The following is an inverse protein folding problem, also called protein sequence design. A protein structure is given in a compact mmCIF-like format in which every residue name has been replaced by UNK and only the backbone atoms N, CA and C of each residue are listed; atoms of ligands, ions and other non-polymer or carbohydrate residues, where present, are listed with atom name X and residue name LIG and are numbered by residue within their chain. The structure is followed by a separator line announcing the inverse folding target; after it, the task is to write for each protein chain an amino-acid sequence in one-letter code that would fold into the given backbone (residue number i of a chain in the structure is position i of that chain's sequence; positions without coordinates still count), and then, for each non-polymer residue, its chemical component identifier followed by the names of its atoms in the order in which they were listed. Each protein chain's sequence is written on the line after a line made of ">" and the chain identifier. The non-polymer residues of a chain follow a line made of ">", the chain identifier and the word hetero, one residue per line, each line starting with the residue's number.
data_IF_113275431557
#
_entry.id   IF_113275431557
#
_cell.length_a   1.000
_cell.length_b   1.000
_cell.length_c   1.000
_cell.angle_alpha   90.00
_cell.angle_beta   90.00
_cell.angle_gamma   90.00
#
_symmetry.space_group_name_H-M   'P 1'
#
loop_
_entity.id
_entity.type
_entity.pdbx_description
1 polymer ?
#
# COMPACT_ATOMS: atom_id res chain seq x y z
N UNK A 1 13.58 -7.42 7.27
CA UNK A 1 13.46 -6.05 6.35
C UNK A 1 13.64 -5.32 7.25
N UNK A 2 13.99 -3.96 7.49
CA UNK A 2 14.46 -3.03 8.11
C UNK A 2 14.55 -1.54 7.17
N UNK A 3 14.06 -0.54 7.46
CA UNK A 3 13.64 0.82 6.71
C UNK A 3 13.30 0.52 5.33
N UNK A 4 12.44 -0.10 4.88
CA UNK A 4 11.75 -0.64 4.20
C UNK A 4 12.67 -1.90 3.09
N UNK A 5 13.85 -2.01 3.21
CA UNK A 5 14.56 -2.61 2.90
C UNK A 5 14.88 -4.25 3.15
N UNK A 6 15.36 -4.88 2.03
CA UNK A 6 15.79 -6.63 2.72
C UNK A 6 17.13 -6.28 2.68
N UNK A 7 17.68 -6.85 4.05
CA UNK A 7 19.10 -6.60 4.53
C UNK A 7 19.56 -7.99 4.61
N UNK A 8 19.09 -9.06 4.87
CA UNK A 8 19.48 -10.22 4.76
C UNK A 8 18.71 -11.27 3.73
N UNK A 9 18.68 -11.17 2.59
CA UNK A 9 17.90 -11.77 1.62
C UNK A 9 17.48 -13.15 1.94
N UNK A 10 18.33 -13.93 2.25
CA UNK A 10 18.76 -15.67 3.15
C UNK A 10 17.09 -15.72 3.99
N UNK A 11 17.32 -14.81 4.82
CA UNK A 11 16.25 -15.05 6.19
C UNK A 11 14.88 -14.36 5.47
N UNK A 12 14.62 -13.60 4.54
CA UNK A 12 13.78 -12.80 3.61
C UNK A 12 13.11 -13.81 2.55
N UNK A 13 13.91 -14.38 2.22
CA UNK A 13 13.26 -15.93 1.30
C UNK A 13 13.14 -17.20 1.65
N UNK A 14 12.94 -17.32 3.23
CA UNK A 14 12.71 -18.49 4.31
C UNK A 14 11.04 -17.82 4.52
N UNK A 15 10.84 -16.53 4.90
CA UNK A 15 9.57 -15.65 5.07
C UNK A 15 8.95 -16.08 3.96
N UNK A 16 9.46 -15.02 2.96
CA UNK A 16 8.72 -15.26 1.40
C UNK A 16 8.13 -16.83 1.04
N UNK A 17 8.89 -17.73 1.05
CA UNK A 17 8.70 -18.96 0.89
C UNK A 17 7.19 -19.15 1.66
N UNK A 18 7.48 -19.59 2.83
CA UNK A 18 6.57 -19.78 3.56
C UNK A 18 4.66 -19.35 3.30
N UNK A 19 5.40 -17.92 3.24
CA UNK A 19 3.75 -17.08 2.40
C UNK A 19 2.99 -17.56 1.39
N UNK A 20 4.27 -17.65 0.56
CA UNK A 20 3.77 -18.26 -0.88
C UNK A 20 3.66 -19.78 -0.67
N UNK A 21 4.09 -20.62 -0.28
CA UNK A 21 2.95 -21.94 0.03
C UNK A 21 2.02 -21.78 0.92
N UNK A 22 1.88 -20.97 1.44
CA UNK A 22 0.59 -20.90 2.31
C UNK A 22 -0.86 -20.31 1.43
N UNK A 23 -0.30 -19.45 0.77
CA UNK A 23 -0.95 -18.48 -0.55
C UNK A 23 -1.60 -19.41 -1.40
N UNK A 24 -0.42 -20.41 -2.22
CA UNK A 24 -0.83 -21.61 -3.20
C UNK A 24 -1.85 -22.54 -2.31
N UNK A 25 -1.27 -22.83 -1.81
CA UNK A 25 -2.12 -24.16 -0.62
C UNK A 25 -3.70 -23.69 -0.41
N UNK A 26 -3.81 -22.37 0.21
CA UNK A 26 -5.62 -21.63 0.74
C UNK A 26 -6.00 -21.51 -0.56
N UNK A 27 -5.41 -20.76 -1.64
CA UNK A 27 -6.50 -20.93 -2.98
C UNK A 27 -6.14 -21.65 -4.05
N UNK A 28 -5.45 -22.79 -4.09
CA UNK A 28 -5.15 -23.61 -5.48
C UNK A 28 -4.88 -23.10 -6.92
N UNK A 29 -4.37 -22.55 -6.57
CA UNK A 29 -3.05 -21.29 -7.55
C UNK A 29 -1.68 -21.98 -7.27
N UNK A 30 -0.66 -21.69 -8.90
CA UNK A 30 0.74 -21.46 -8.72
C UNK A 30 0.95 -19.87 -9.14
N UNK A 31 1.85 -19.63 -7.80
CA UNK A 31 2.54 -17.99 -8.08
C UNK A 31 3.36 -18.30 -8.56
N UNK A 32 3.94 -17.74 -10.16
CA UNK A 32 4.32 -17.27 -11.42
C UNK A 32 5.69 -16.01 -11.07
N UNK A 33 5.06 -15.36 -10.60
CA UNK A 33 5.17 -13.72 -10.86
C UNK A 33 4.90 -13.10 -9.77
N UNK A 34 5.54 -12.44 -9.07
CA UNK A 34 5.52 -11.11 -8.16
C UNK A 34 5.71 -9.76 -8.71
N UNK A 35 5.14 -9.01 -8.33
CA UNK A 35 5.13 -7.66 -8.25
C UNK A 35 5.62 -6.96 -6.95
N UNK A 36 6.36 -6.64 -6.90
CA UNK A 36 7.43 -5.33 -5.93
C UNK A 36 7.01 -4.29 -5.65
N UNK A 37 6.81 -3.48 -4.62
CA UNK A 37 7.78 -2.65 -3.94
C UNK A 37 8.66 -2.17 -3.80
N UNK A 38 8.85 -1.07 -4.81
CA UNK A 38 10.63 -0.63 -4.38
C UNK A 38 10.60 -0.07 -2.92
N UNK A 39 11.81 0.05 -2.86
CA UNK A 39 12.29 0.45 -1.08
C UNK A 39 12.17 1.99 -1.19
N UNK A 40 11.05 2.67 0.21
CA UNK A 40 10.80 3.53 0.51
C UNK A 40 11.57 4.56 1.07
N UNK A 41 13.09 4.50 1.83
CA UNK A 41 13.71 4.74 2.38
C UNK A 41 15.04 4.75 2.08
N UNK A 42 15.67 6.23 1.94
CA UNK A 42 17.35 6.82 1.11
C UNK A 42 16.87 7.24 -0.40
N UNK A 43 15.81 7.41 -0.65
CA UNK A 43 15.37 7.70 -1.79
C UNK A 43 15.96 9.16 -2.00
N UNK A 44 16.39 9.97 -2.87
CA UNK A 44 16.76 10.84 -3.30
C UNK A 44 16.20 11.57 -4.32
N UNK A 45 15.53 12.80 -4.57
CA UNK A 45 14.68 13.52 -5.86
C UNK A 45 15.91 14.43 -6.50
N UNK A 46 15.94 14.27 -8.07
CA UNK A 46 16.74 14.60 -8.57
C UNK A 46 15.72 15.53 -9.76
N UNK A 47 16.07 16.57 -10.26
CA UNK A 47 15.55 16.80 -12.17
C UNK A 47 16.73 16.15 -12.98
N UNK A 48 16.09 16.23 -13.92
CA UNK A 48 16.37 15.23 -15.62
C UNK A 48 15.35 15.74 -16.26
N UNK A 49 15.65 16.97 -17.38
CA UNK A 49 15.26 17.04 -18.77
C UNK A 49 16.13 17.13 -19.84
N UNK A 50 15.04 17.04 -21.22
CA UNK A 50 15.73 16.84 -22.16
C UNK A 50 14.70 17.35 -23.16
N UNK A 51 15.78 17.86 -24.26
CA UNK A 51 14.65 18.35 -25.56
C UNK A 51 15.10 17.68 -26.84
N UNK A 52 14.21 17.85 -27.83
CA UNK A 52 14.11 16.82 -28.99
C UNK A 52 13.60 17.76 -30.09
N UNK A 53 14.14 18.29 -31.34
CA UNK A 53 13.28 18.74 -32.55
C UNK A 53 12.79 17.28 -32.78
N UNK A 54 11.14 17.58 -33.36
CA UNK A 54 10.49 16.27 -33.74
C UNK A 54 10.31 16.24 -35.01
N UNK A 55 10.74 15.07 -35.65
CA UNK A 55 11.06 14.15 -36.65
C UNK A 55 9.94 15.17 -38.08
N UNK A 56 8.51 15.13 -37.03
CA UNK A 56 7.24 15.72 -37.81
C UNK A 56 7.13 16.96 -37.56
N UNK A 57 7.61 18.42 -38.03
CA UNK A 57 7.41 19.48 -37.47
C UNK A 57 5.75 19.78 -37.95
N UNK A 58 5.65 20.42 -37.11
CA UNK A 58 3.78 21.05 -36.84
C UNK A 58 2.78 19.86 -37.01
N UNK A 59 2.70 18.62 -36.38
CA UNK A 59 2.20 17.38 -36.25
C UNK A 59 2.08 17.66 -35.11
N UNK A 60 0.87 16.78 -34.47
CA UNK A 60 0.18 16.76 -33.17
C UNK A 60 1.07 15.59 -32.00
N UNK A 61 1.75 16.20 -31.20
CA UNK A 61 2.31 15.10 -30.44
C UNK A 61 2.01 14.06 -29.63
N UNK A 62 2.36 13.24 -29.78
CA UNK A 62 2.43 11.70 -29.21
C UNK A 62 2.27 11.00 -28.19
N UNK A 63 1.72 10.56 -27.71
CA UNK A 63 2.24 9.73 -26.25
C UNK A 63 3.63 8.85 -26.54
N UNK A 64 4.05 8.52 -27.63
CA UNK A 64 5.30 8.01 -27.54
C UNK A 64 6.22 8.81 -27.74
N UNK A 65 5.95 9.90 -28.33
CA UNK A 65 7.35 10.99 -27.75
C UNK A 65 7.11 11.76 -26.71
N UNK A 66 6.46 11.93 -25.86
CA UNK A 66 6.64 11.86 -24.53
C UNK A 66 7.53 10.43 -24.03
N UNK A 67 6.64 9.52 -24.07
CA UNK A 67 8.19 8.70 -23.83
C UNK A 67 9.10 8.61 -23.77
N UNK A 68 9.64 9.20 -25.22
CA UNK A 68 10.41 9.04 -25.92
C UNK A 68 11.86 10.14 -25.14
N UNK A 69 10.81 11.53 -25.28
CA UNK A 69 11.45 12.62 -24.61
C UNK A 69 11.95 11.82 -22.93
N UNK A 70 11.09 11.61 -22.33
CA UNK A 70 11.37 11.03 -20.70
C UNK A 70 12.42 9.62 -20.63
N UNK A 71 12.68 9.18 -21.34
CA UNK A 71 13.93 7.95 -21.72
C UNK A 71 15.42 8.74 -22.15
N UNK A 72 15.10 9.72 -23.21
CA UNK A 72 16.56 10.81 -23.26
C UNK A 72 16.92 11.32 -21.93
N UNK A 73 15.83 11.62 -21.52
CA UNK A 73 16.31 12.72 -20.08
C UNK A 73 16.77 11.42 -18.86
N UNK A 74 16.60 10.16 -18.52
CA UNK A 74 16.89 9.20 -17.66
C UNK A 74 18.15 9.03 -18.17
N UNK A 75 18.18 8.54 -19.69
CA UNK A 75 19.96 8.27 -19.96
C UNK A 75 20.56 9.22 -20.26
N UNK A 76 20.51 10.66 -20.21
CA UNK A 76 20.95 11.74 -20.30
C UNK A 76 21.68 12.27 -18.81
N UNK A 77 21.12 11.88 -17.89
CA UNK A 77 20.76 11.92 -16.36
C UNK A 77 22.36 11.13 -15.87
N UNK A 78 23.69 12.40 -15.52
CA UNK A 78 24.71 11.79 -14.65
C UNK A 78 24.57 11.53 -13.28
N UNK A 79 24.37 10.21 -12.69
CA UNK A 79 24.50 9.55 -11.76
C UNK A 79 25.91 9.70 -11.49
N UNK A 80 25.79 10.12 -9.78
CA UNK A 80 27.03 10.16 -9.33
C UNK A 80 27.61 8.69 -9.11
N UNK A 81 27.16 7.73 -9.14
CA UNK A 81 27.34 6.30 -9.21
C UNK A 81 26.83 5.18 -9.59
N UNK A 82 26.45 5.23 -10.79
CA UNK A 82 25.89 3.85 -11.80
C UNK A 82 26.01 2.54 -11.21
N UNK A 83 26.82 1.84 -10.33
CA UNK A 83 27.37 0.68 -9.87
C UNK A 83 26.44 0.80 -8.50
N UNK A 84 26.03 1.67 -7.77
CA UNK A 84 25.83 1.82 -6.45
C UNK A 84 24.05 2.67 -6.17
N UNK A 85 23.64 2.69 -7.27
CA UNK A 85 22.74 3.71 -7.43
C UNK A 85 21.83 3.14 -8.64
N UNK A 86 20.32 3.30 -8.52
CA UNK A 86 19.15 3.10 -9.73
C UNK A 86 18.23 3.88 -9.50
N UNK A 87 17.94 4.47 -10.93
CA UNK A 87 17.20 4.86 -10.72
C UNK A 87 15.72 4.60 -10.48
N UNK A 88 14.81 4.74 -9.37
CA UNK A 88 13.19 3.78 -9.14
C UNK A 88 12.15 4.35 -9.82
N UNK A 89 12.39 6.00 -10.05
CA UNK A 89 10.71 6.12 -11.07
C UNK A 89 11.32 7.82 -11.43
N UNK A 90 10.49 8.06 -12.21
CA UNK A 90 10.80 9.42 -13.08
C UNK A 90 9.18 9.66 -13.30
N UNK A 91 8.53 10.98 -12.78
CA UNK A 91 7.68 11.63 -12.91
C UNK A 91 7.57 13.17 -13.50
N UNK A 92 7.15 12.90 -14.80
CA UNK A 92 6.87 14.36 -15.75
C UNK A 92 6.55 15.28 -14.27
N UNK A 93 7.18 16.65 -15.03
CA UNK A 93 6.84 18.18 -13.66
C UNK A 93 6.07 19.14 -14.71
N UNK A 94 6.95 19.26 -16.10
CA UNK A 94 6.01 20.20 -17.21
C UNK A 94 6.72 19.96 -18.38
N UNK A 95 6.31 20.23 -19.58
CA UNK A 95 6.96 20.26 -20.99
C UNK A 95 6.77 21.89 -21.75
N UNK A 96 7.28 21.97 -22.14
CA UNK A 96 7.21 23.35 -23.55
C UNK A 96 7.37 22.75 -24.44
N UNK A 97 6.64 23.06 -25.37
CA UNK A 97 6.25 23.00 -26.76
C UNK A 97 6.50 24.28 -27.96
N UNK A 98 7.40 24.44 -28.07
CA UNK A 98 7.54 25.91 -28.84
C UNK A 98 7.94 26.68 -28.18
N UNK A 99 6.99 27.91 -27.64
CA UNK A 99 6.72 28.80 -26.74
C UNK A 99 6.07 28.61 -25.92
N UNK A 100 5.22 27.11 -25.94
CA UNK A 100 4.05 27.62 -25.08
C UNK A 100 4.99 26.61 -24.04
N UNK A 101 5.31 27.16 -22.28
CA UNK A 101 5.73 26.76 -21.32
C UNK A 101 4.80 26.25 -20.17
N UNK A 102 5.65 25.04 -19.16
CA UNK A 102 4.48 25.06 -18.20
C UNK A 102 3.55 23.80 -18.41
N UNK A 103 3.46 23.35 -19.71
CA UNK A 103 2.38 22.90 -19.92
C UNK A 103 2.01 21.03 -19.15
N UNK A 104 1.01 21.03 -18.79
CA UNK A 104 1.08 19.07 -18.63
C UNK A 104 1.02 18.05 -19.50
N UNK A 105 1.44 16.91 -19.21
CA UNK A 105 1.27 15.83 -20.39
C UNK A 105 0.26 15.59 -21.12
N UNK A 106 -1.00 15.76 -20.16
CA UNK A 106 -2.44 15.84 -20.73
C UNK A 106 -2.70 16.94 -21.99
N UNK A 107 -2.18 18.18 -21.21
CA UNK A 107 -2.36 19.26 -22.09
C UNK A 107 -1.07 19.18 -23.43
N UNK A 108 -0.06 18.89 -23.32
CA UNK A 108 1.42 18.78 -23.95
C UNK A 108 0.49 17.55 -25.65
N UNK A 109 0.45 16.37 -24.98
CA UNK A 109 -0.26 15.48 -26.12
C UNK A 109 -1.34 15.98 -27.17
N UNK A 110 -1.37 15.75 -28.47
CA UNK A 110 -1.96 16.08 -29.08
C UNK A 110 -2.20 17.35 -29.62
N UNK A 111 -1.07 18.32 -29.09
CA UNK A 111 -1.00 19.76 -29.41
C UNK A 111 0.11 19.87 -30.89
N UNK A 112 -0.02 20.67 -31.84
CA UNK A 112 0.92 20.89 -32.76
C UNK A 112 2.37 21.55 -32.14
N UNK A 113 3.53 20.85 -32.44
CA UNK A 113 4.73 21.93 -32.08
C UNK A 113 6.25 21.24 -32.93
N UNK A 114 6.64 21.86 -33.13
CA UNK A 114 8.24 21.78 -33.87
C UNK A 114 9.02 21.46 -32.80
N UNK A 115 9.36 21.57 -31.76
CA UNK A 115 10.50 21.09 -31.02
C UNK A 115 9.15 20.70 -29.45
N UNK A 116 10.11 19.69 -28.41
CA UNK A 116 9.50 19.47 -27.15
C UNK A 116 10.57 19.33 -26.28
N UNK A 117 10.19 19.84 -25.43
CA UNK A 117 11.17 19.44 -23.77
C UNK A 117 10.44 19.43 -22.80
N UNK A 118 10.89 18.43 -22.56
CA UNK A 118 10.61 17.84 -21.05
C UNK A 118 11.17 17.84 -19.75
N UNK A 119 10.74 18.14 -18.78
CA UNK A 119 11.36 18.00 -17.58
C UNK A 119 10.73 17.48 -16.41
N UNK A 120 11.76 16.23 -15.66
CA UNK A 120 11.72 15.54 -15.22
C UNK A 120 11.81 15.54 -13.20
N UNK A 121 10.85 15.08 -12.90
CA UNK A 121 11.69 15.04 -11.57
C UNK A 121 11.93 12.83 -11.12
N UNK A 122 13.21 12.85 -10.85
CA UNK A 122 13.54 11.37 -10.59
C UNK A 122 13.69 11.18 -9.59
N UNK A 123 13.55 9.72 -9.01
CA UNK A 123 13.83 9.44 -7.77
C UNK A 123 14.97 8.19 -7.62
N UNK A 124 16.19 8.95 -6.94
CA UNK A 124 17.15 8.10 -7.13
C UNK A 124 17.71 6.92 -6.11
N UNK A 125 17.61 5.78 -5.87
CA UNK A 125 17.59 5.17 -4.58
C UNK A 125 18.75 3.64 -4.79
N UNK A 126 19.18 3.24 -3.52
CA UNK A 126 20.47 2.55 -3.80
C UNK A 126 20.20 0.87 -4.69
N UNK A 127 20.99 0.96 -5.54
CA UNK A 127 20.72 -0.58 -6.36
C UNK A 127 21.29 -1.62 -5.40
N UNK A 128 21.79 -1.47 -4.34
CA UNK A 128 21.78 -2.91 -3.23
C UNK A 128 20.61 -3.38 -2.88
N UNK A 129 19.64 -2.40 -2.81
CA UNK A 129 18.32 -2.64 -2.33
C UNK A 129 17.67 -3.27 -2.85
N UNK A 130 17.81 -3.40 -3.81
CA UNK A 130 17.09 -3.44 -5.20
C UNK A 130 17.77 -5.10 -5.62
N UNK A 131 18.96 -4.92 -5.80
CA UNK A 131 19.63 -6.45 -6.20
C UNK A 131 19.53 -7.35 -4.77
N UNK A 132 19.12 -7.22 -3.37
CA UNK A 132 19.02 -8.13 -2.70
C UNK A 132 17.28 -8.42 -2.57
N UNK A 133 16.76 -7.56 -3.36
CA UNK A 133 15.34 -8.34 -3.62
C UNK A 133 15.20 -9.58 -4.99
N UNK A 134 16.09 -9.14 -5.52
CA UNK A 134 16.56 -10.37 -6.95
C UNK A 134 17.17 -11.56 -6.37
N UNK A 135 18.24 -11.12 -5.92
CA UNK A 135 18.44 -12.24 -4.78
C UNK A 135 17.40 -12.97 -4.09
N UNK A 136 16.82 -12.45 -3.38
CA UNK A 136 15.61 -13.57 -2.58
C UNK A 136 14.54 -13.60 -3.58
N UNK A 137 14.33 -13.23 -4.79
CA UNK A 137 13.52 -13.57 -5.96
C UNK A 137 14.04 -15.17 -6.20
N UNK A 138 15.17 -14.80 -6.55
CA UNK A 138 15.94 -15.81 -7.44
C UNK A 138 16.24 -17.27 -6.77
N UNK A 139 16.10 -17.27 -5.48
CA UNK A 139 16.75 -17.90 -4.56
C UNK A 139 15.15 -18.86 -4.47
N UNK A 140 13.86 -18.69 -4.46
CA UNK A 140 12.83 -18.43 -4.47
C UNK A 140 12.23 -19.18 -5.76
N UNK A 141 13.20 -19.11 -7.21
CA UNK A 141 12.76 -19.56 -9.10
C UNK A 141 11.63 -19.13 -8.85
N UNK A 142 11.39 -17.57 -8.35
CA UNK A 142 10.12 -16.82 -8.74
C UNK A 142 10.61 -15.50 -9.16
N UNK A 143 10.03 -14.98 -10.23
CA UNK A 143 10.52 -14.29 -11.02
C UNK A 143 9.96 -12.57 -10.52
N UNK A 144 10.44 -11.58 -10.60
CA UNK A 144 9.97 -10.33 -10.49
C UNK A 144 8.80 -9.93 -12.03
N UNK A 145 7.69 -9.56 -11.72
CA UNK A 145 6.70 -9.15 -12.83
C UNK A 145 6.78 -7.69 -12.96
N UNK A 146 7.23 -7.25 -12.48
CA UNK A 146 6.86 -5.43 -12.00
C UNK A 146 7.59 -5.18 -10.94
N UNK A 147 8.52 -4.42 -10.95
CA UNK A 147 9.04 -2.66 -9.70
C UNK A 147 8.30 -1.50 -10.00
N UNK A 148 7.56 -1.77 -8.37
CA UNK A 148 6.85 -0.53 -8.48
C UNK A 148 6.97 0.89 -7.13
N UNK A 149 7.16 1.63 -8.10
CA UNK A 149 7.85 2.98 -7.14
C UNK A 149 6.31 3.25 -6.61
N UNK A 150 6.80 3.24 -5.16
CA UNK A 150 4.90 3.07 -4.54
C UNK A 150 4.67 4.24 -4.45
N UNK A 151 5.19 5.57 -4.17
CA UNK A 151 4.88 6.90 -3.96
C UNK A 151 3.84 7.55 -4.97
N UNK A 152 4.24 7.17 -6.15
CA UNK A 152 2.79 7.26 -7.09
C UNK A 152 1.98 6.36 -7.04
N UNK A 153 1.99 5.20 -6.92
CA UNK A 153 0.96 4.62 -7.01
C UNK A 153 0.06 4.11 -5.82
N UNK A 154 0.42 4.49 -4.69
CA UNK A 154 -0.10 4.89 -3.58
C UNK A 154 -1.12 6.27 -3.69
N UNK A 155 -0.83 7.20 -4.71
CA UNK A 155 -1.78 7.99 -4.60
C UNK A 155 -3.05 8.09 -5.15
N UNK A 156 -3.16 7.12 -6.46
CA UNK A 156 -4.20 6.69 -7.02
C UNK A 156 -4.93 5.53 -6.10
N UNK A 157 -4.53 5.09 -5.27
CA UNK A 157 -5.02 3.88 -4.12
C UNK A 157 -5.94 4.80 -3.04
N UNK A 158 -5.38 6.16 -2.97
CA UNK A 158 -5.69 6.63 -1.77
C UNK A 158 -6.65 8.26 -1.89
N UNK A 159 -5.94 8.62 -3.04
CA UNK A 159 -6.00 10.51 -2.98
C UNK A 159 -7.25 10.27 -4.55
N UNK A 160 -8.13 11.43 -3.72
CA UNK A 160 -9.16 12.09 -4.99
C UNK A 160 -8.18 12.75 -5.86
N UNK A 161 -8.73 12.33 -7.53
CA UNK A 161 -8.06 13.55 -8.26
C UNK A 161 -7.95 15.38 -7.53
N UNK A 162 -9.50 15.65 -7.34
CA UNK A 162 -9.50 16.88 -6.27
C UNK A 162 -8.23 17.18 -5.42
N UNK A 163 -7.83 16.59 -4.56
CA UNK A 163 -7.40 16.39 -3.34
C UNK A 163 -5.39 16.68 -3.96
N UNK A 164 -5.32 15.68 -5.32
CA UNK A 164 -4.12 15.81 -6.42
C UNK A 164 -3.75 17.19 -6.71
N UNK A 165 -4.97 17.64 -7.31
CA UNK A 165 -5.39 19.18 -8.22
C UNK A 165 -4.72 20.22 -6.79
N UNK A 166 -5.97 20.24 -6.09
CA UNK A 166 -5.71 20.93 -4.91
C UNK A 166 -4.52 21.55 -3.95
N UNK A 167 -3.79 20.84 -4.12
CA UNK A 167 -2.38 20.21 -2.77
C UNK A 167 -3.02 19.50 -2.01
N UNK A 168 -2.03 18.51 -1.75
CA UNK A 168 -2.38 17.76 -0.49
C UNK A 168 -1.04 16.96 0.35
N UNK A 169 -0.79 16.73 1.29
CA UNK A 169 0.33 15.76 1.65
C UNK A 169 0.21 14.29 1.90
N UNK A 170 0.37 13.45 1.51
CA UNK A 170 -0.12 11.73 1.77
C UNK A 170 1.17 11.34 2.47
N UNK A 171 0.72 11.15 3.80
CA UNK A 171 2.04 10.90 4.36
C UNK A 171 1.39 8.90 5.21
N UNK A 172 2.74 8.18 4.80
CA UNK A 172 2.11 6.88 4.79
C UNK A 172 3.49 6.53 6.04
N UNK A 173 2.50 6.26 7.18
CA UNK A 173 3.33 5.65 8.51
C UNK A 173 3.20 4.13 8.43
N UNK A 174 4.55 3.65 8.17
CA UNK A 174 4.82 2.06 7.88
C UNK A 174 5.19 1.94 9.45
N UNK A 175 5.70 0.41 9.77
CA UNK A 175 6.73 0.10 11.01
C UNK A 175 7.68 0.34 11.43
N UNK A 176 8.75 0.71 9.92
CA UNK A 176 9.53 1.12 10.23
C UNK A 176 10.45 2.61 9.43
N UNK A 177 9.64 2.84 8.80
CA UNK A 177 9.93 4.22 7.68
C UNK A 177 8.28 4.69 7.94
N UNK A 178 8.39 6.54 8.10
CA UNK A 178 7.20 7.05 7.29
C UNK A 178 7.85 7.94 6.16
N UNK A 179 6.93 8.04 5.67
CA UNK A 179 7.07 8.82 4.44
C UNK A 179 6.26 10.09 3.83
N UNK A 180 6.35 11.08 2.82
CA UNK A 180 5.79 11.46 2.67
C UNK A 180 5.80 11.82 1.31
N UNK A 181 4.98 12.17 0.67
CA UNK A 181 4.29 12.50 -0.60
C UNK A 181 3.49 14.07 -0.98
N UNK A 182 3.79 14.50 -1.89
CA UNK A 182 3.27 16.21 -1.58
C UNK A 182 2.61 16.15 -3.42
N UNK A 183 1.23 16.34 -3.61
CA UNK A 183 1.02 16.32 -4.88
C UNK A 183 0.72 17.76 -4.84
N UNK A 184 0.15 18.69 -6.26
CA UNK A 184 -0.21 19.61 -6.66
C UNK A 184 -0.41 19.47 -7.99
N UNK A 185 -1.32 19.97 -8.50
CA UNK A 185 -1.91 19.95 -10.08
C UNK A 185 -1.35 18.46 -10.83
N UNK A 186 -2.25 18.05 -9.84
CA UNK A 186 -1.94 16.02 -10.05
C UNK A 186 -0.81 15.85 -10.59
N UNK A 187 0.05 16.55 -10.19
CA UNK A 187 1.81 15.70 -9.97
C UNK A 187 2.58 15.68 -8.59
N UNK A 188 2.95 14.44 -8.40
CA UNK A 188 4.52 14.42 -7.63
C UNK A 188 5.25 15.15 -7.55
N UNK A 189 5.43 16.12 -6.25
CA UNK A 189 5.84 17.63 -6.65
C UNK A 189 7.36 17.48 -5.82
N UNK A 190 6.85 16.90 -4.37
CA UNK A 190 8.16 16.02 -3.45
C UNK A 190 7.70 14.55 -2.72
N UNK A 191 8.88 14.01 -3.14
CA UNK A 191 8.96 13.33 -1.59
C UNK A 191 10.33 13.16 -0.43
N UNK A 192 9.61 12.27 0.57
CA UNK A 192 11.08 12.29 1.36
C UNK A 192 10.44 10.95 2.46
N UNK A 193 11.40 10.48 3.26
CA UNK A 193 11.00 9.30 4.25
C UNK A 193 11.90 9.33 5.50
N UNK A 194 11.69 9.33 6.31
CA UNK A 194 11.92 9.43 7.86
C UNK A 194 12.40 7.71 8.20
N UNK A 195 13.22 7.30 8.83
CA UNK A 195 13.76 6.07 9.22
C UNK A 195 13.18 5.77 10.58
N UNK A 196 11.60 6.27 10.79
CA UNK A 196 11.24 5.97 12.52
C UNK A 196 9.52 5.66 11.82
N UNK A 197 9.02 5.09 12.29
CA UNK A 197 7.65 4.68 12.27
C UNK A 197 7.20 3.80 14.03
N UNK A 198 5.54 3.01 13.33
CA UNK A 198 4.91 2.24 15.05
C UNK A 198 6.02 1.63 15.30
N UNK A 199 7.17 0.98 15.13
CA UNK A 199 8.15 -0.04 15.61
C UNK A 199 8.62 1.02 16.52
N UNK A 200 8.91 2.20 16.34
CA UNK A 200 9.77 3.07 17.15
C UNK A 200 8.68 2.76 18.64
N UNK A 201 7.56 3.26 19.05
CA UNK A 201 6.74 3.19 19.74
C UNK A 201 6.63 2.01 20.36
N UNK A 202 6.77 0.65 19.88
CA UNK A 202 6.66 -0.30 20.40
C UNK A 202 8.12 -0.70 21.23
N UNK A 203 9.09 -0.10 20.33
CA UNK A 203 10.39 0.07 20.98
C UNK A 203 10.71 0.47 22.32
N UNK A 204 10.04 1.96 22.02
CA UNK A 204 9.73 2.80 23.58
C UNK A 204 8.58 2.01 24.76
N UNK A 205 7.65 1.82 24.45
CA UNK A 205 6.73 1.01 25.66
C UNK A 205 7.84 -0.41 25.86
N UNK A 206 8.25 -1.11 25.04
CA UNK A 206 9.28 -2.18 25.38
C UNK A 206 10.43 -1.89 26.53
N UNK A 207 11.02 -0.44 26.69
CA UNK A 207 12.05 -0.31 27.55
C UNK A 207 11.72 0.41 28.32
N UNK A 208 10.41 1.30 28.78
CA UNK A 208 9.80 2.10 29.28
C UNK A 208 8.99 0.89 30.54
N UNK A 209 8.45 -0.29 29.98
CA UNK A 209 7.48 -0.86 30.76
C UNK A 209 8.47 -2.31 31.07
N UNK A 210 9.57 -2.55 30.60
CA UNK A 210 9.99 -3.85 30.58
C UNK A 210 9.50 -4.89 30.40
N UNK A 211 8.95 -4.54 29.15
CA UNK A 211 8.19 -5.44 28.04
C UNK A 211 8.81 -6.22 26.84
N UNK A 212 8.36 -7.24 27.26
CA UNK A 212 9.32 -8.62 25.85
C UNK A 212 8.68 -7.77 24.66
N UNK A 213 8.87 -7.66 23.42
CA UNK A 213 8.78 -6.60 22.21
C UNK A 213 7.67 -7.65 22.10
N UNK A 214 7.13 -8.88 21.36
CA UNK A 214 5.83 -9.19 21.15
C UNK A 214 4.68 -8.69 22.17
N UNK A 215 4.31 -8.48 23.50
CA UNK A 215 3.59 -8.27 24.14
C UNK A 215 3.85 -6.45 24.16
N UNK A 216 4.81 -5.64 24.22
CA UNK A 216 4.71 -4.32 23.69
C UNK A 216 3.54 -4.10 22.91
N UNK A 217 3.95 -4.68 21.76
CA UNK A 217 3.09 -4.93 19.99
C UNK A 217 1.56 -4.91 20.30
N UNK A 218 1.34 -6.08 21.16
CA UNK A 218 0.23 -6.77 21.34
C UNK A 218 -0.59 -5.33 22.22
N UNK A 219 0.18 -4.73 23.12
CA UNK A 219 -0.83 -3.45 24.34
C UNK A 219 -0.84 -2.31 23.17
N UNK A 220 0.05 -2.07 22.36
CA UNK A 220 0.11 -0.98 21.45
C UNK A 220 -1.14 -1.38 20.42
N UNK A 221 -1.43 -2.36 20.08
CA UNK A 221 -2.29 -2.49 19.04
C UNK A 221 -3.96 -2.64 19.72
N UNK A 222 -3.77 -2.96 21.19
CA UNK A 222 -4.89 -2.82 21.70
C UNK A 222 -5.22 -1.79 22.20
N UNK A 223 -4.47 -0.73 23.12
CA UNK A 223 -4.70 -0.18 23.69
C UNK A 223 -4.12 1.41 23.39
N UNK A 224 -3.43 1.36 22.37
CA UNK A 224 -2.45 2.08 21.98
C UNK A 224 -3.55 3.42 21.38
N UNK A 225 -3.32 4.60 22.28
CA UNK A 225 -3.88 6.07 21.30
C UNK A 225 -2.69 7.09 21.95
N UNK A 226 -2.97 8.11 20.69
CA UNK A 226 -2.66 9.56 21.51
C UNK A 226 -3.39 10.54 21.79
N UNK A 227 -2.84 11.31 22.70
CA UNK A 227 -3.23 12.09 23.54
C UNK A 227 -3.93 12.14 24.76
N UNK A 228 -3.68 12.10 25.39
CA UNK A 228 -3.77 11.43 26.98
C UNK A 228 -5.14 11.76 27.64
N UNK A 229 -5.30 13.36 27.35
CA UNK A 229 -6.51 13.69 27.80
C UNK A 229 -7.54 13.94 27.07
N UNK A 230 -7.83 12.91 25.91
CA UNK A 230 -9.19 12.81 25.24
C UNK A 230 -9.10 11.23 25.65
N UNK A 231 -8.65 10.54 25.86
CA UNK A 231 -8.89 9.12 26.64
C UNK A 231 -9.82 8.90 27.50
N UNK A 232 -10.80 9.99 28.32
CA UNK A 232 -11.62 10.24 29.09
C UNK A 232 -11.61 9.20 30.30
N UNK A 233 -12.67 8.53 30.54
CA UNK A 233 -12.61 7.32 31.79
C UNK A 233 -11.35 5.84 30.79
N UNK A 234 -10.86 5.90 29.67
CA UNK A 234 -10.50 4.84 29.13
C UNK A 234 -8.99 4.61 29.76
N UNK A 235 -8.55 6.15 29.94
CA UNK A 235 -7.09 6.66 31.12
C UNK A 235 -6.84 6.07 32.59
N UNK A 236 -7.88 6.14 32.89
CA UNK A 236 -7.88 5.93 34.30
C UNK A 236 -7.84 4.15 34.44
N UNK A 237 -8.00 3.41 33.06
CA UNK A 237 -8.22 2.16 33.36
C UNK A 237 -6.63 1.20 33.56
N UNK A 238 -6.53 0.08 34.48
CA UNK A 238 -5.18 -0.19 34.53
C UNK A 238 -5.09 -1.59 33.81
N UNK A 239 -4.09 -1.57 33.40
CA UNK A 239 -3.95 -2.80 32.43
C UNK A 239 -3.07 -4.08 33.71
N UNK A 240 -3.88 -5.38 33.55
CA UNK A 240 -2.88 -6.31 34.24
C UNK A 240 -2.28 -6.85 33.52
N UNK A 241 -1.58 -7.17 33.47
CA UNK A 241 -0.46 -7.64 32.61
C UNK A 241 0.14 -9.16 33.29
N UNK A 242 -0.03 -10.39 32.98
CA UNK A 242 0.61 -11.84 33.31
C UNK A 242 1.70 -11.94 32.90
N UNK A 243 3.03 -11.50 33.75
CA UNK A 243 4.47 -12.53 32.70
C UNK A 243 4.15 -13.66 33.16
N UNK A 244 4.46 -14.66 32.47
CA UNK A 244 4.27 -15.97 32.69
C UNK A 244 5.74 -16.54 33.10
N UNK A 245 6.73 -16.10 32.49
CA UNK A 245 7.70 -16.27 33.33
C UNK A 245 8.78 -15.98 34.79
N UNK A 246 7.45 -14.93 35.10
CA UNK A 246 7.91 -14.58 36.56
C UNK A 246 7.08 -14.83 37.56
N UNK A 247 5.83 -15.31 37.26
CA UNK A 247 4.35 -15.50 37.69
C UNK A 247 4.01 -13.88 38.40
N UNK A 248 4.51 -12.67 38.23
CA UNK A 248 4.07 -11.37 38.44
C UNK A 248 3.13 -11.15 38.10
N UNK A 249 2.21 -9.87 38.00
CA UNK A 249 1.50 -9.15 37.32
C UNK A 249 2.24 -7.59 37.68
N UNK A 250 2.44 -7.48 36.34
CA UNK A 250 2.80 -6.06 36.34
C UNK A 250 1.15 -5.24 36.05
N UNK A 251 1.20 -3.86 36.59
CA UNK A 251 -0.05 -3.02 35.92
C UNK A 251 0.84 -1.34 35.17
N UNK A 252 -0.25 -1.70 33.77
CA UNK A 252 0.11 -0.82 33.50
C UNK A 252 -1.19 0.54 33.38
N UNK A 253 -0.88 1.95 33.68
CA UNK A 253 -2.04 2.46 32.78
C UNK A 253 -1.94 3.19 32.22
N UNK A 254 -3.53 2.98 31.27
CA UNK A 254 -3.67 3.48 30.11
C UNK A 254 -2.90 4.68 29.58
N UNK A 255 -3.63 5.38 30.64
CA UNK A 255 -2.96 6.89 30.51
C UNK A 255 -1.28 6.84 30.17
N UNK A 256 -0.58 6.37 30.98
CA UNK A 256 0.81 6.51 30.73
C UNK A 256 1.66 5.52 29.71
N UNK A 257 0.82 4.69 29.14
CA UNK A 257 1.01 4.22 27.68
C UNK A 257 0.51 5.39 27.01
N UNK A 258 -0.22 5.97 26.73
CA UNK A 258 -0.52 7.10 25.49
C UNK A 258 0.59 8.13 26.13
N UNK A 259 1.11 8.21 26.86
CA UNK A 259 2.04 9.57 27.11
C UNK A 259 3.05 8.69 25.97
N UNK A 260 3.24 7.71 27.03
CA UNK A 260 4.68 6.63 25.83
C UNK A 260 4.53 7.20 24.19
N UNK A 261 3.41 6.69 23.56
CA UNK A 261 2.87 6.89 22.07
C UNK A 261 3.03 8.09 21.68
N UNK A 262 2.25 9.24 22.71
CA UNK A 262 2.38 10.56 22.16
C UNK A 262 3.96 11.65 22.00
N UNK A 263 4.38 10.95 23.04
CA UNK A 263 6.16 11.56 22.84
C UNK A 263 6.68 11.18 21.89
N UNK A 264 6.38 10.18 21.24
CA UNK A 264 6.94 9.56 20.03
C UNK A 264 6.25 9.65 18.65
N UNK A 265 5.24 9.77 18.78
CA UNK A 265 4.07 10.68 17.66
C UNK A 265 4.67 11.79 17.74
N UNK A 266 5.08 12.66 18.26
CA UNK A 266 5.57 14.27 18.68
C UNK A 266 6.81 14.25 17.43
N UNK A 267 7.37 13.11 17.64
CA UNK A 267 8.92 13.49 17.61
C UNK A 267 8.89 13.31 15.73
N UNK A 268 7.92 11.84 15.24
CA UNK A 268 8.10 11.48 14.12
C UNK A 268 7.00 12.60 13.40
N UNK A 269 5.95 13.76 13.83
CA UNK A 269 5.64 14.09 12.90
C UNK A 269 6.18 15.86 13.15
N UNK A 270 7.09 16.19 14.06
CA UNK A 270 7.59 17.08 13.92
C UNK A 270 8.73 16.78 12.82
N UNK A 271 9.18 16.08 13.00
CA UNK A 271 9.99 15.63 11.70
C UNK A 271 9.27 15.45 10.09
N UNK A 272 8.14 15.02 10.56
CA UNK A 272 6.97 15.20 9.21
C UNK A 272 6.99 16.95 8.40
N UNK A 273 6.72 17.30 9.47
CA UNK A 273 6.31 19.12 9.45
C UNK A 273 7.63 19.74 8.90
N UNK A 274 8.82 19.53 8.89
CA UNK A 274 10.13 20.11 8.82
C UNK A 274 9.95 19.39 7.28
N UNK A 275 9.82 18.58 7.49
CA UNK A 275 10.29 18.25 5.62
C UNK A 275 9.17 18.93 4.77
N UNK A 276 8.07 18.97 5.53
CA UNK A 276 6.67 19.97 4.51
C UNK A 276 7.39 21.34 4.10
N UNK A 277 7.83 22.08 5.29
CA UNK A 277 8.45 23.07 4.91
C UNK A 277 9.36 23.36 4.30
N UNK A 278 10.48 22.40 4.22
CA UNK A 278 11.58 22.17 3.56
C UNK A 278 10.90 22.15 2.06
N UNK A 279 10.21 21.17 1.51
CA UNK A 279 9.47 21.16 0.15
C UNK A 279 9.17 22.35 -0.37
N UNK A 280 8.91 23.19 0.56
CA UNK A 280 8.26 24.83 -0.17
C UNK A 280 6.92 24.58 -0.32
N UNK A 281 6.19 23.42 -0.31
CA UNK A 281 4.61 23.43 -0.57
C UNK A 281 3.79 23.58 0.56
N UNK A 282 4.44 23.89 1.36
CA UNK A 282 3.66 24.12 3.05
C UNK A 282 2.19 24.84 2.78
N UNK A 283 2.17 26.27 2.06
CA UNK A 283 1.26 26.81 2.18
C UNK A 283 -0.14 26.49 0.75
N UNK A 284 0.65 25.55 0.01
CA UNK A 284 -0.13 25.04 -1.49
C UNK A 284 -0.91 23.70 -0.83
N UNK A 285 -0.69 23.00 0.50
CA UNK A 285 -1.34 22.44 0.60
C UNK A 285 -2.96 22.64 1.15
N UNK A 286 -3.93 23.00 0.22
CA UNK A 286 -4.94 23.20 0.26
C UNK A 286 -6.50 22.53 1.07
N UNK A 287 -5.79 21.05 0.89
CA UNK A 287 -6.62 19.74 1.09
C UNK A 287 -6.08 19.36 2.29
N UNK A 288 -4.76 19.61 2.74
CA UNK A 288 -3.92 19.13 4.22
C UNK A 288 -3.46 17.98 3.91
N UNK A 289 -2.94 17.22 4.89
CA UNK A 289 -2.80 16.22 5.16
C UNK A 289 -3.84 14.72 5.43
N UNK A 290 -3.39 13.84 4.17
CA UNK A 290 -3.88 12.24 4.35
C UNK A 290 -3.16 11.35 4.99
N UNK A 291 -3.40 10.61 5.92
CA UNK A 291 -2.88 9.97 6.84
C UNK A 291 -3.15 8.08 6.42
N UNK A 292 -2.30 7.88 6.24
CA UNK A 292 -2.49 6.54 5.97
C UNK A 292 -1.08 5.09 6.06
N UNK A 293 -1.33 3.84 6.21
CA UNK A 293 -0.50 2.95 6.40
C UNK A 293 -0.69 2.07 7.79
N UNK A 294 0.03 1.12 8.14
CA UNK A 294 -0.52 0.84 9.78
C UNK A 294 -0.34 1.58 11.19
N UNK A 295 0.48 2.19 11.27
CA UNK A 295 0.37 3.42 11.99
C UNK A 295 -0.75 4.48 12.02
N UNK A 296 -1.12 4.77 10.88
CA UNK A 296 -3.10 5.67 10.83
C UNK A 296 -3.71 4.78 11.65
N UNK A 297 -3.83 3.61 12.30
CA UNK A 297 -4.91 3.00 12.84
C UNK A 297 -4.45 3.21 14.18
N UNK A 298 -3.08 3.73 14.72
CA UNK A 298 -3.18 4.64 16.09
C UNK A 298 -4.47 5.28 16.72
N UNK A 299 -5.45 5.62 17.20
CA UNK A 299 -6.31 6.22 18.22
C UNK A 299 -5.91 7.69 18.51
N UNK A 300 -6.74 8.59 17.55
CA UNK A 300 -6.29 10.09 18.16
C UNK A 300 -4.92 10.68 17.63
N UNK A 301 -4.59 9.74 16.87
CA UNK A 301 -3.01 10.56 16.10
C UNK A 301 -3.26 11.13 15.27
N UNK A 302 -4.27 11.27 14.01
CA UNK A 302 -4.82 12.40 12.90
C UNK A 302 -5.48 13.89 13.67
N UNK A 303 -5.71 13.74 15.20
CA UNK A 303 -5.92 15.06 15.93
C UNK A 303 -4.72 15.08 16.22
N UNK A 304 -3.61 14.18 16.69
CA UNK A 304 -2.79 14.92 17.30
C UNK A 304 -1.87 15.69 16.20
N UNK A 305 -1.28 15.29 14.63
CA UNK A 305 -1.11 15.63 13.58
C UNK A 305 -1.94 17.01 13.31
N UNK A 306 -3.35 17.23 13.82
CA UNK A 306 -3.75 18.18 13.01
C UNK A 306 -3.79 19.18 14.36
N UNK A 307 -3.64 19.36 15.37
CA UNK A 307 -3.17 19.89 16.74
C UNK A 307 -2.01 20.41 16.18
N UNK A 308 -0.57 19.78 15.60
CA UNK A 308 0.49 20.52 15.82
C UNK A 308 0.60 21.26 14.84
N UNK A 309 -0.30 20.65 13.31
CA UNK A 309 0.40 21.58 12.29
C UNK A 309 -0.43 22.53 12.04
N UNK A 310 -1.80 22.49 12.51
CA UNK A 310 -3.05 23.06 12.09
C UNK A 310 -3.87 22.93 10.34
N UNK A 311 -3.02 22.22 10.05
CA UNK A 311 -3.83 21.36 8.92
C UNK A 311 -4.87 20.68 8.81
N UNK A 312 -5.73 20.31 7.85
CA UNK A 312 -7.07 19.92 7.77
C UNK A 312 -6.78 18.05 8.04
N UNK A 313 -6.72 17.10 8.67
CA UNK A 313 -6.05 15.66 8.32
C UNK A 313 -7.23 14.88 8.56
N UNK A 314 -6.94 14.01 7.36
CA UNK A 314 -7.82 12.58 7.02
C UNK A 314 -7.92 11.40 7.06
N UNK A 315 -7.98 10.24 7.61
CA UNK A 315 -7.51 9.00 7.29
C UNK A 315 -8.07 8.29 6.02
N UNK A 316 -6.57 7.50 4.96
CA UNK A 316 -6.47 7.44 3.78
C UNK A 316 -6.43 6.14 3.42
N UNK A 317 -8.02 5.90 3.77
CA UNK A 317 -8.36 4.46 3.03
C UNK A 317 -8.50 3.84 1.92
N UNK A 318 -8.12 2.70 1.25
CA UNK A 318 -7.72 2.00 0.00
C UNK A 318 -8.81 2.25 -0.77
N UNK A 319 -9.12 2.83 -2.13
CA UNK A 319 -9.78 2.89 -3.24
C UNK A 319 -10.41 1.59 -3.46
N UNK A 320 -11.27 0.60 -3.16
CA UNK A 320 -11.67 -0.69 -3.50
C UNK A 320 -13.10 -0.89 -4.42
N UNK A 321 -13.54 0.63 -5.12
CA UNK A 321 -14.72 0.93 -5.95
C UNK A 321 -14.72 -0.42 -7.34
N UNK A 322 -13.49 -0.44 -7.80
CA UNK A 322 -13.23 -1.83 -8.83
C UNK A 322 -12.35 -2.69 -8.43
N UNK A 323 -12.70 -3.55 -7.54
CA UNK A 323 -12.39 -4.70 -7.00
C UNK A 323 -13.57 -5.03 -5.86
N UNK A 324 -13.58 -6.84 -6.28
CA UNK A 324 -14.21 -7.59 -5.09
C UNK A 324 -13.73 -7.70 -4.05
N UNK A 325 -14.16 -7.64 -3.08
CA UNK A 325 -13.30 -7.54 -1.60
C UNK A 325 -14.11 -8.82 -1.14
N UNK A 326 -15.03 -9.62 -1.68
CA UNK A 326 -15.67 -10.28 -0.76
C UNK A 326 -14.42 -11.59 -0.16
N UNK A 327 -14.43 -11.95 0.88
CA UNK A 327 -13.72 -12.71 1.70
C UNK A 327 -12.18 -12.54 2.31
N UNK A 328 -12.01 -11.20 2.11
CA UNK A 328 -10.91 -10.48 2.11
C UNK A 328 -10.72 -9.34 3.03
N UNK A 329 -11.34 -9.89 4.32
CA UNK A 329 -11.62 -8.83 5.42
C UNK A 329 -11.01 -7.12 5.85
N UNK A 330 -9.77 -7.99 5.91
CA UNK A 330 -8.23 -6.64 6.06
C UNK A 330 -8.28 -5.68 4.74
N UNK A 331 -8.76 -6.09 3.47
CA UNK A 331 -8.31 -5.57 2.27
C UNK A 331 -8.46 -3.76 2.32
N UNK A 332 -9.45 -3.68 2.87
CA UNK A 332 -10.44 -1.75 3.39
C UNK A 332 -9.48 -1.30 4.40
N UNK A 333 -8.38 -1.82 4.81
CA UNK A 333 -7.70 -1.12 6.54
C UNK A 333 -6.09 -0.47 5.48
N UNK A 334 -6.29 0.57 6.38
CA UNK A 334 -5.32 1.25 5.89
C UNK A 334 -3.67 0.90 5.69
N UNK A 335 -3.54 -0.55 5.94
CA UNK A 335 -2.38 -1.15 6.82
C UNK A 335 -2.28 -1.76 5.12
N UNK A 336 -3.17 -2.33 4.66
CA UNK A 336 -3.67 -2.53 2.73
C UNK A 336 -3.02 -1.79 1.86
N UNK A 337 -3.49 -0.46 2.13
CA UNK A 337 -2.78 0.12 1.20
C UNK A 337 -1.81 0.04 0.33
N UNK A 338 -0.91 0.12 0.33
CA UNK A 338 0.46 -0.32 -0.51
C UNK A 338 0.61 -1.50 -0.89
N UNK A 339 -0.52 -2.72 -0.70
CA UNK A 339 -0.98 -3.96 -1.90
C UNK A 339 -1.92 -3.54 -2.56
N UNK A 340 -2.41 -2.92 -2.29
CA UNK A 340 -3.56 -2.08 -3.80
C UNK A 340 -3.11 -1.20 -3.97
N UNK A 341 -2.53 -0.67 -4.08
CA UNK A 341 -1.38 0.08 -4.48
C UNK A 341 -0.89 -0.48 -5.69
N UNK A 342 -0.08 -1.51 -5.54
CA UNK A 342 0.78 -2.77 -6.48
C UNK A 342 -0.40 -3.05 -7.22
N UNK A 343 -1.28 -3.49 -6.85
CA UNK A 343 -2.39 -4.33 -7.94
C UNK A 343 -3.27 -3.03 -8.54
N UNK A 344 -3.43 -1.93 -8.15
CA UNK A 344 -4.17 -1.34 -9.09
C UNK A 344 -3.36 -0.29 -9.98
N UNK A 345 -1.77 -0.64 -9.89
CA UNK A 345 -1.07 -0.09 -11.21
C UNK A 345 -0.33 -1.01 -11.78
N UNK A 346 -0.46 -2.50 -11.41
CA UNK A 346 -0.05 -3.75 -11.87
C UNK A 346 -1.49 -4.11 -12.72
N UNK A 347 -2.50 -3.97 -12.35
CA UNK A 347 -3.88 -4.50 -13.02
C UNK A 347 -3.77 -3.43 -14.31
N UNK A 348 -3.00 -2.17 -14.78
CA UNK A 348 -3.15 -1.43 -15.68
C UNK A 348 -2.22 -1.96 -17.33
N UNK A 349 -1.52 -3.06 -16.45
CA UNK A 349 -0.71 -4.34 -17.33
C UNK A 349 -1.43 -5.46 -18.01
N UNK A 350 -2.06 -5.67 -18.94
CA UNK A 350 -2.22 -6.95 -19.32
C UNK A 350 -1.74 -7.74 -19.66
N UNK A 351 -0.67 -7.52 -19.69
CA UNK A 351 0.92 -8.84 -20.05
C UNK A 351 0.94 -9.43 -18.26
N UNK A 352 1.03 -8.70 -17.21
CA UNK A 352 1.57 -9.64 -16.12
C UNK A 352 0.39 -10.59 -16.28
N UNK A 353 1.20 -12.28 -15.92
CA UNK A 353 0.48 -13.16 -15.76
C UNK A 353 1.43 -13.77 -14.28
N UNK A 354 0.60 -13.30 -13.00
CA UNK A 354 1.11 -13.60 -12.09
C UNK A 354 1.24 -14.99 -11.35
N UNK A 355 -0.39 -15.37 -11.71
CA UNK A 355 -0.81 -16.52 -11.09
C UNK A 355 -1.50 -17.34 -12.34
N UNK A 356 -1.06 -18.89 -12.24
CA UNK A 356 -2.05 -19.56 -12.88
C UNK A 356 -2.80 -21.00 -11.86
N UNK A 357 -3.82 -20.63 -11.97
CA UNK A 357 -5.08 -21.55 -11.69
C UNK A 357 -5.02 -23.08 -11.28
N UNK A 358 -4.56 -24.01 -10.71
CA UNK A 358 -4.48 -25.28 -10.92
C UNK A 358 -5.79 -25.89 -11.06
N UNK A 359 -6.15 -26.22 -12.01
CA UNK A 359 -7.65 -26.64 -12.66
C UNK A 359 -7.35 -28.26 -12.26
N UNK A 360 -7.85 -28.93 -10.83
CA UNK A 360 -7.83 -29.91 -10.99
C UNK A 360 -8.90 -30.22 -11.16
N UNK A 361 -9.04 -31.08 -12.60
CA UNK A 361 -10.18 -31.93 -13.08
C UNK A 361 -10.71 -32.62 -12.55
N UNK A 362 -11.61 -32.45 -11.63
CA UNK A 362 -12.68 -33.07 -10.99
C UNK A 362 -13.05 -34.68 -11.97
N UNK A 363 -12.26 -35.34 -11.69
CA UNK A 363 -12.87 -36.45 -12.34
C UNK A 363 -14.61 -36.82 -11.92
N UNK A 364 -15.25 -36.55 -12.87
CA UNK A 364 -16.46 -37.26 -13.00
C UNK A 364 -16.79 -38.83 -13.36
N UNK A 365 -16.83 -39.46 -11.77
CA UNK A 365 -16.94 -40.86 -12.26
C UNK A 365 -18.44 -40.31 -12.92
N UNK A 366 -18.40 -40.91 -13.93
CA UNK A 366 -19.46 -41.72 -14.83
C UNK A 366 -20.34 -42.95 -14.20
N UNK A 367 -21.08 -42.66 -13.37
CA UNK A 367 -21.85 -43.43 -12.48
C UNK A 367 -22.70 -44.41 -13.94
N UNK A 368 -21.73 -46.18 -14.23
CA UNK A 368 -22.50 -46.85 -15.50
C UNK A 368 -24.03 -46.74 -15.14
N UNK A 369 -24.99 -46.73 -16.18
CA UNK A 369 -26.68 -47.04 -16.41
C UNK A 369 -26.87 -47.80 -16.11
N UNK A 370 -27.40 -48.48 -15.02
CA UNK A 370 -27.68 -49.54 -14.86
C UNK A 370 -29.32 -49.84 -15.65
N UNK A 371 -29.03 -51.03 -16.17
CA UNK A 371 -30.47 -51.60 -17.31
C UNK A 371 -31.14 -52.11 -16.98
N UNK A 372 -32.11 -51.63 -16.63
CA UNK A 372 -33.46 -52.83 -16.48
C UNK A 372 -34.93 -51.63 -17.07
N UNK A 373 -35.13 -52.46 -18.14
CA UNK A 373 -36.29 -51.84 -18.63
C UNK A 373 -37.63 -52.24 -18.13
N UNK A 374 -38.49 -51.32 -17.92
CA UNK A 374 -40.11 -51.83 -18.52
C UNK A 374 -40.86 -50.67 -19.50
N UNK A 375 -41.14 -51.37 -20.43
CA UNK A 375 -42.60 -50.59 -21.45
C UNK A 375 -43.44 -49.88 -20.34
N UNK A 376 -44.37 -48.87 -20.79
CA UNK A 376 -45.35 -48.95 -21.86
C UNK A 376 -45.92 -47.09 -21.99
N UNK A 377 -46.24 -47.05 -23.00
CA UNK A 377 -46.85 -46.19 -23.41
C UNK A 377 -47.85 -44.94 -22.67
N UNK A 378 -48.51 -44.58 -22.91
CA UNK A 378 -48.69 -43.21 -24.49
C UNK A 378 -49.81 -41.80 -23.96
N UNK A 379 -49.55 -41.38 -24.78
CA UNK A 379 -50.14 -40.21 -25.51
C UNK A 379 -50.07 -38.52 -24.76
N UNK A 380 -49.91 -38.07 -25.47
CA UNK A 380 -50.53 -36.58 -26.14
C UNK A 380 -50.52 -35.15 -25.18
N UNK A 381 -50.25 -34.26 -26.08
CA UNK A 381 -50.52 -32.67 -26.38
C UNK A 381 -49.94 -31.96 -25.77
N UNK A 382 -49.04 -31.57 -26.69
CA UNK A 382 -49.17 -29.84 -27.15
C UNK A 382 -49.30 -28.55 -25.89
N UNK A 383 -48.37 -27.51 -25.60
CA UNK A 383 -48.21 -26.24 -26.50
C UNK A 383 -47.67 -25.49 -26.02
N UNK A 384 -46.70 -24.95 -26.60
CA UNK A 384 -46.00 -23.42 -26.83
C UNK A 384 -45.71 -22.82 -25.67
N UNK A 385 -44.57 -22.55 -25.22
CA UNK A 385 -44.11 -20.83 -25.17
C UNK A 385 -42.58 -20.97 -24.61
N UNK A 386 -41.97 -20.11 -25.43
CA UNK A 386 -40.85 -19.00 -24.91
C UNK A 386 -39.62 -19.48 -24.67
N UNK A 387 -38.56 -19.45 -25.14
CA UNK A 387 -37.25 -18.82 -24.80
C UNK A 387 -37.32 -17.52 -23.18
N UNK A 388 -36.18 -18.86 -22.52
CA UNK A 388 -35.74 -17.35 -21.38
C UNK A 388 -33.75 -18.30 -21.61
N UNK A 389 -32.85 -17.63 -22.27
CA UNK A 389 -31.75 -18.01 -21.63
C UNK A 389 -31.66 -17.22 -20.36
N UNK A 390 -30.99 -17.70 -19.33
CA UNK A 390 -30.68 -17.54 -17.87
C UNK A 390 -28.90 -18.55 -18.04
N UNK A 391 -27.90 -17.66 -18.44
CA UNK A 391 -26.71 -18.27 -18.17
C UNK A 391 -26.49 -18.00 -16.68
N UNK A 392 -26.50 -19.03 -16.35
CA UNK A 392 -25.81 -19.29 -14.95
C UNK A 392 -24.10 -19.30 -15.06
N UNK A 393 -24.34 -17.82 -14.00
CA UNK A 393 -22.39 -17.80 -13.77
C UNK A 393 -22.38 -18.49 -12.55
N UNK A 394 -21.56 -19.39 -12.58
CA UNK A 394 -21.04 -20.30 -11.35
C UNK A 394 -19.87 -19.31 -10.34
N UNK A 395 -20.33 -18.29 -9.35
CA UNK A 395 -19.99 -17.77 -8.24
C UNK A 395 -18.91 -18.90 -7.36
N UNK A 396 -17.67 -18.55 -7.60
CA UNK A 396 -16.90 -19.63 -6.68
C UNK A 396 -17.24 -18.60 -5.51
N UNK A 397 -17.39 -19.45 -4.71
CA UNK A 397 -17.17 -18.87 -2.61
C UNK A 397 -15.98 -19.06 -2.74
N UNK A 398 -14.91 -18.05 -2.13
CA UNK A 398 -13.66 -18.14 -1.38
C UNK A 398 -14.18 -18.17 -0.27
N UNK A 399 -14.22 -18.77 0.39
CA UNK A 399 -13.61 -18.98 1.73
C UNK A 399 -12.21 -19.24 2.68
N UNK A 400 -12.11 -18.02 3.09
CA UNK A 400 -10.48 -17.41 3.99
C UNK A 400 -11.21 -17.71 5.25
N UNK A 401 -10.51 -18.50 5.92
CA UNK A 401 -11.20 -18.73 7.23
C UNK A 401 -9.39 -18.82 7.84
N UNK A 402 -9.74 -17.08 8.47
CA UNK A 402 -8.45 -16.79 9.28
C UNK A 402 -8.45 -17.03 10.86
N UNK A 403 -7.77 -18.55 10.89
CA UNK A 403 -7.38 -18.87 12.26
C UNK A 403 -7.10 -17.12 13.18
N UNK A 404 -7.76 -16.93 13.96
CA UNK A 404 -7.67 -15.83 14.92
C UNK A 404 -6.41 -16.32 15.67
N UNK A 405 -5.49 -15.85 16.49
CA UNK A 405 -4.33 -15.84 17.45
C UNK A 405 -5.21 -16.41 18.47
N UNK A 406 -4.93 -17.18 19.31
CA UNK A 406 -6.02 -17.82 20.80
C UNK A 406 -5.81 -16.86 21.38
N UNK A 407 -5.10 -15.50 21.92
CA UNK A 407 -4.86 -14.31 22.76
C UNK A 407 -6.36 -13.48 22.65
N UNK A 408 -6.67 -13.57 21.10
CA UNK A 408 -8.19 -12.34 21.00
C UNK A 408 -8.60 -13.40 21.30
N UNK A 409 -9.57 -14.42 21.65
CA UNK A 409 -10.68 -14.81 22.10
C UNK A 409 -10.44 -15.05 23.54
N UNK A 410 -9.32 -14.16 24.22
CA UNK A 410 -9.33 -13.93 25.38
C UNK A 410 -9.54 -12.54 25.56
N UNK A 411 -9.40 -11.52 24.67
CA UNK A 411 -9.79 -10.16 25.20
C UNK A 411 -11.33 -10.15 24.16
N UNK A 412 -11.52 -10.60 23.45
CA UNK A 412 -13.38 -10.80 23.22
C UNK A 412 -14.12 -10.87 24.08
N UNK A 413 -13.29 -11.70 25.53
CA UNK A 413 -14.71 -11.86 25.92
C UNK A 413 -14.46 -10.95 27.14
N UNK A 414 -13.23 -10.39 27.00
CA UNK A 414 -13.10 -9.01 28.19
C UNK A 414 -14.17 -7.65 27.59
N UNK A 415 -14.33 -7.22 26.47
CA UNK A 415 -14.76 -6.27 25.74
C UNK A 415 -15.93 -6.17 25.34
N UNK A 416 -16.50 -7.60 24.36
CA UNK A 416 -18.04 -8.27 24.59
C UNK A 416 -18.46 -7.83 25.27
N UNK A 417 -18.36 -8.29 26.80
CA UNK A 417 -19.51 -7.79 27.94
C UNK A 417 -19.25 -5.84 28.48
N UNK A 418 -18.44 -5.42 27.54
CA UNK A 418 -18.47 -4.03 27.74
C UNK A 418 -19.34 -3.21 26.61
N UNK A 419 -19.66 -3.51 25.66
CA UNK A 419 -20.76 -3.33 24.38
C UNK A 419 -22.21 -3.49 24.80
N UNK A 420 -22.42 -4.72 25.19
CA UNK A 420 -24.14 -4.72 25.73
C UNK A 420 -24.21 -4.52 27.31
N UNK A 421 -23.52 -3.00 27.29
CA UNK A 421 -24.31 -2.46 28.71
C UNK A 421 -24.33 -0.52 28.06
N UNK A 422 -24.10 -0.34 27.09
CA UNK A 422 -24.36 0.77 26.56
C UNK A 422 -25.62 0.82 25.14
N UNK A 423 -26.55 -0.21 25.48
CA UNK A 423 -27.92 0.17 25.17
C UNK A 423 -28.86 1.07 26.09
#
# INVERSE_FOLDING_TARGET
>A
IRYSCVFNPTRASEALRKAIVQAQDDLDIKIMQIVIGLPRHGVRQEVASAAMDRSNPGSCITQEEVLAIKNMALDSYPMDDSSKEEIYGAVAQSFTADDMFQQSEEDVVGSPADTLEGNFKIFVGAKRAVNNIDIMLNSLGVASARKVFLPSAMADAVLSDEEMDNGVALIEQGAGVTSISIYKGRILRYYNSIPFGARNITTDIKYECGFKEELAENIKLAFGACIPEKLQSMGDKILQINDEDSGTYEHLRVKYLSEIITCREKEIIESILFLIQESGYAERLRNGIVLTGGGANLANLANLIKEMSGYNVRIGYPKTRHMSIEGCPGITETSAVSSIAMILNSYKDEHLNCIEELHTEKKVQEAEPDVTGTVFEDNSKEENKAEKNTRAKSASKFKITWKKPKFIDTVEGAVGGLFDQME
#
